data_IF_977609735507
#
_entry.id   IF_977609735507
#
_cell.length_a   1.000
_cell.length_b   1.000
_cell.length_c   1.000
_cell.angle_alpha   90.00
_cell.angle_beta   90.00
_cell.angle_gamma   90.00
#
_symmetry.space_group_name_H-M   'P 1'
#
loop_
_entity.id
_entity.type
_entity.pdbx_description
1 polymer ?
#
# COMPACT_ATOMS: atom_id res chain seq x y z
N UNK A 1 24.00 30.62 1.07
CA UNK A 1 22.77 30.11 -0.04
C UNK A 1 23.29 29.08 0.33
N UNK A 2 21.54 28.49 0.96
CA UNK A 2 21.44 27.41 0.89
C UNK A 2 20.73 26.80 -0.22
N UNK A 3 20.89 26.61 -1.31
CA UNK A 3 20.32 26.06 -2.32
C UNK A 3 19.42 24.63 -2.25
N UNK A 4 18.17 24.79 -2.31
CA UNK A 4 16.84 24.10 -2.23
C UNK A 4 17.77 22.91 -3.26
N UNK A 5 17.36 21.36 -2.94
CA UNK A 5 17.94 20.54 -4.30
C UNK A 5 16.63 20.31 -5.40
N UNK A 6 17.56 20.31 -6.15
CA UNK A 6 16.50 19.87 -7.73
C UNK A 6 15.97 18.36 -7.52
N UNK A 7 14.39 18.73 -8.06
CA UNK A 7 13.40 17.60 -8.08
C UNK A 7 14.37 16.03 -8.41
N UNK A 8 15.10 16.58 -9.63
CA UNK A 8 16.05 15.76 -10.52
C UNK A 8 16.90 15.13 -9.62
N UNK A 9 17.71 15.53 -8.34
CA UNK A 9 18.23 15.23 -7.94
C UNK A 9 17.75 14.06 -6.94
N UNK A 10 16.32 14.71 -6.40
CA UNK A 10 15.57 13.71 -5.28
C UNK A 10 15.36 12.62 -6.29
N UNK A 11 14.92 12.62 -6.96
CA UNK A 11 14.51 11.23 -7.84
C UNK A 11 15.33 10.05 -7.88
N UNK A 12 16.46 10.73 -8.02
CA UNK A 12 17.95 9.71 -7.95
C UNK A 12 18.09 9.30 -6.43
N UNK A 13 17.98 9.52 -5.13
CA UNK A 13 18.45 8.80 -4.00
C UNK A 13 17.39 8.21 -3.44
N UNK A 14 17.82 7.45 -2.84
CA UNK A 14 17.31 6.20 -2.35
C UNK A 14 15.98 6.82 -1.24
N UNK A 15 15.39 6.03 -0.74
CA UNK A 15 14.91 6.38 0.39
C UNK A 15 15.27 6.80 1.55
N UNK A 16 16.49 5.74 2.11
CA UNK A 16 17.52 5.61 2.64
C UNK A 16 17.89 6.81 2.76
N UNK A 17 18.75 6.96 1.97
CA UNK A 17 19.92 8.37 1.49
C UNK A 17 18.66 9.89 1.95
N UNK A 18 17.37 9.16 1.42
CA UNK A 18 16.32 10.81 1.77
C UNK A 18 16.71 11.08 3.12
N UNK A 19 16.30 9.85 3.84
CA UNK A 19 16.13 9.66 5.59
C UNK A 19 17.24 10.71 6.12
N UNK A 20 18.77 9.86 5.64
CA UNK A 20 19.86 10.25 6.09
C UNK A 20 20.07 11.43 5.64
N UNK A 21 19.82 12.44 4.83
CA UNK A 21 20.24 13.75 4.24
C UNK A 21 18.85 14.86 5.29
N UNK A 22 17.71 14.23 5.01
CA UNK A 22 16.93 14.90 6.07
C UNK A 22 17.18 14.69 7.89
N UNK A 23 17.59 14.13 8.48
CA UNK A 23 18.44 14.30 9.30
C UNK A 23 19.50 14.84 9.58
N UNK A 24 20.22 14.68 8.56
CA UNK A 24 21.60 15.90 8.38
C UNK A 24 21.38 17.53 8.53
N UNK A 25 20.07 17.49 7.67
CA UNK A 25 19.51 19.15 7.53
C UNK A 25 18.92 19.08 8.68
N UNK A 26 17.87 18.36 9.24
CA UNK A 26 17.10 19.05 9.89
C UNK A 26 17.72 19.53 11.13
N UNK A 27 19.21 18.94 11.99
CA UNK A 27 19.99 19.62 12.75
C UNK A 27 20.35 20.97 12.44
N UNK A 28 20.18 21.58 11.26
CA UNK A 28 20.54 22.68 11.04
C UNK A 28 19.82 24.01 10.24
N UNK A 29 18.80 23.63 9.84
CA UNK A 29 17.92 24.51 9.19
C UNK A 29 16.23 24.08 8.65
N UNK A 30 15.24 24.39 9.62
CA UNK A 30 13.91 23.69 9.44
C UNK A 30 13.50 24.28 7.93
N UNK A 31 13.81 25.14 7.08
CA UNK A 31 13.52 25.68 6.27
C UNK A 31 13.97 25.29 4.79
N UNK A 32 13.21 24.30 4.32
CA UNK A 32 13.18 23.20 3.04
C UNK A 32 13.58 21.54 3.17
N UNK A 33 12.80 21.19 4.18
CA UNK A 33 12.93 20.10 4.84
C UNK A 33 11.46 19.55 4.20
N UNK A 34 10.04 20.19 4.33
CA UNK A 34 8.83 19.80 4.00
C UNK A 34 9.07 19.06 2.88
N UNK A 35 9.70 19.17 1.85
CA UNK A 35 10.01 18.70 0.63
C UNK A 35 10.37 17.65 0.47
N UNK A 36 11.41 17.26 1.23
CA UNK A 36 11.82 15.88 1.20
C UNK A 36 10.82 15.19 2.22
N UNK A 37 10.22 15.45 3.55
CA UNK A 37 9.30 15.02 4.01
C UNK A 37 7.92 14.82 3.18
N UNK A 38 8.01 15.28 2.36
CA UNK A 38 6.47 15.09 1.38
C UNK A 38 6.82 13.87 0.43
N UNK A 39 8.35 13.90 -0.03
CA UNK A 39 8.27 12.87 -0.87
C UNK A 39 8.80 11.27 -0.16
N UNK A 40 9.18 11.84 1.01
CA UNK A 40 9.28 9.56 1.45
C UNK A 40 8.42 9.29 1.97
N UNK A 41 6.92 10.82 2.46
CA UNK A 41 5.68 10.05 2.65
C UNK A 41 4.81 9.88 1.22
N UNK A 42 5.16 10.46 0.20
CA UNK A 42 4.77 9.92 -1.09
C UNK A 42 5.07 8.51 -1.57
N UNK A 43 6.52 8.05 -1.08
CA UNK A 43 7.13 6.65 -1.27
C UNK A 43 6.17 5.60 -0.59
N UNK A 44 6.38 5.87 0.82
CA UNK A 44 5.92 5.08 1.39
C UNK A 44 3.84 4.94 1.53
N UNK A 45 3.36 6.08 0.78
CA UNK A 45 1.77 5.91 0.77
C UNK A 45 1.85 5.39 -0.91
N UNK A 46 2.72 5.19 -1.50
CA UNK A 46 3.07 4.39 -2.64
C UNK A 46 2.97 2.96 -2.41
N UNK A 47 4.06 2.60 -1.87
CA UNK A 47 3.91 1.32 -1.28
C UNK A 47 3.19 0.66 -0.86
N UNK A 48 2.41 1.65 0.46
CA UNK A 48 1.35 0.99 1.14
C UNK A 48 0.02 0.27 0.65
N UNK A 49 -0.02 1.48 -0.65
CA UNK A 49 -1.20 1.25 -1.98
C UNK A 49 -0.83 0.34 -2.78
N UNK A 50 0.13 -0.41 -3.16
CA UNK A 50 0.45 -1.18 -3.97
C UNK A 50 -0.07 -2.66 -2.56
N UNK A 51 0.73 -2.47 -1.52
CA UNK A 51 -0.21 -3.65 -0.75
C UNK A 51 -1.26 -3.86 -0.51
N UNK A 52 -1.97 -2.74 -0.20
CA UNK A 52 -3.65 -2.67 -0.44
C UNK A 52 -4.01 -3.36 -1.55
N UNK A 53 -3.40 -2.74 -2.87
CA UNK A 53 -4.28 -3.73 -4.50
C UNK A 53 -3.53 -5.10 -4.45
N UNK A 54 -2.69 -5.75 -3.93
CA UNK A 54 -2.49 -7.16 -3.52
C UNK A 54 -3.32 -7.50 -2.80
N UNK A 55 -3.83 -6.91 -1.58
CA UNK A 55 -4.58 -7.35 -0.39
C UNK A 55 -5.88 -7.73 -1.17
N UNK A 56 -6.59 -6.92 -1.76
CA UNK A 56 -7.47 -6.74 -2.16
C UNK A 56 -8.37 -7.72 -3.45
N UNK A 57 -6.55 -7.62 -4.49
CA UNK A 57 -6.58 -9.27 -5.06
C UNK A 57 -7.34 -10.14 -4.28
N UNK A 58 -6.45 -10.59 -3.10
CA UNK A 58 -6.19 -11.85 -2.32
C UNK A 58 -8.03 -11.88 -1.88
N UNK A 59 -8.77 -10.96 -1.45
CA UNK A 59 -9.76 -10.80 -0.54
C UNK A 59 -11.15 -11.43 -1.57
N UNK A 60 -10.38 -10.39 -3.07
CA UNK A 60 -11.60 -11.05 -4.31
C UNK A 60 -11.80 -12.63 -4.57
N UNK A 61 -10.33 -13.05 -4.68
CA UNK A 61 -10.63 -14.55 -4.23
C UNK A 61 -11.21 -15.50 -3.12
N UNK A 62 -10.77 -14.88 -2.07
CA UNK A 62 -11.28 -15.63 -0.69
C UNK A 62 -13.04 -15.53 -1.21
N UNK A 63 -13.67 -14.22 -1.12
CA UNK A 63 -14.99 -14.17 -1.51
C UNK A 63 -15.56 -14.80 -2.86
N UNK A 64 -14.63 -15.25 -4.07
CA UNK A 64 -15.27 -15.72 -4.47
C UNK A 64 -15.32 -17.67 -4.64
N UNK A 65 -14.37 -17.92 -3.73
CA UNK A 65 -14.31 -19.12 -3.22
C UNK A 65 -15.13 -19.38 -2.19
N UNK A 66 -15.80 -18.05 -1.52
CA UNK A 66 -16.66 -18.46 -0.28
C UNK A 66 -18.09 -18.66 -0.97
N UNK A 67 -17.88 -17.58 -2.55
CA UNK A 67 -19.34 -17.45 -2.74
C UNK A 67 -20.02 -19.12 -3.57
N UNK A 68 -18.86 -19.59 -4.09
CA UNK A 68 -18.67 -20.96 -4.57
C UNK A 68 -19.72 -22.11 -3.41
N UNK A 69 -18.71 -22.00 -2.43
CA UNK A 69 -19.18 -22.83 -1.19
C UNK A 69 -20.00 -22.79 -1.08
N UNK A 70 -20.88 -21.85 -0.67
CA UNK A 70 -21.89 -21.29 -0.06
C UNK A 70 -23.06 -21.67 -0.99
N UNK A 71 -22.98 -21.73 -2.95
CA UNK A 71 -24.18 -21.77 -3.81
C UNK A 71 -23.68 -23.60 -3.74
N UNK A 72 -23.05 -24.24 -3.64
CA UNK A 72 -22.37 -25.73 -3.20
C UNK A 72 -23.58 -26.23 -2.04
N UNK A 73 -23.63 -25.48 -0.74
CA UNK A 73 -23.93 -25.92 0.52
C UNK A 73 -25.63 -25.81 -0.05
N UNK A 74 -25.36 -24.60 0.21
CA UNK A 74 -27.07 -24.41 -0.74
C UNK A 74 -27.69 -25.67 -1.21
N UNK A 75 -27.14 -25.78 -2.81
CA UNK A 75 -27.49 -27.18 -3.24
C UNK A 75 -27.55 -28.45 -2.84
N UNK A 76 -26.53 -28.16 -1.89
CA UNK A 76 -26.16 -29.99 -1.08
C UNK A 76 -27.83 -30.03 -0.19
N UNK A 77 -27.54 -29.03 0.86
CA UNK A 77 -28.76 -28.46 1.52
C UNK A 77 -30.12 -28.83 0.65
N UNK A 78 -30.91 -28.09 -0.57
CA UNK A 78 -31.82 -28.16 -0.94
C UNK A 78 -32.09 -29.71 -1.15
N UNK A 79 -31.36 -30.30 -1.95
CA UNK A 79 -31.28 -31.89 -2.93
C UNK A 79 -31.20 -32.68 -1.51
N UNK A 80 -30.52 -32.28 -0.46
CA UNK A 80 -30.72 -33.72 0.51
C UNK A 80 -32.02 -33.48 1.20
N UNK A 81 -32.50 -32.31 1.38
CA UNK A 81 -33.84 -32.31 1.57
C UNK A 81 -35.29 -32.76 1.40
N UNK A 82 -34.91 -32.51 -0.06
CA UNK A 82 -35.63 -33.19 -1.47
C UNK A 82 -35.82 -34.39 -1.50
N UNK A 83 -34.61 -35.05 -1.01
CA UNK A 83 -35.06 -36.88 -0.89
C UNK A 83 -35.11 -37.30 0.25
N UNK A 84 -35.34 -36.33 1.21
CA UNK A 84 -36.00 -36.67 2.77
C UNK A 84 -37.27 -36.35 3.16
N UNK A 85 -38.31 -36.28 2.17
CA UNK A 85 -39.35 -35.80 2.67
C UNK A 85 -40.25 -37.14 1.72
#
# INVERSE_FOLDING_TARGET
MTMAMSYSEISRLSKEELIERYDQTASNTVIGLEFLKQEIWRRDSDRLSESMVKMTKRIQWLTIAITILTVLNVVVVVVGTAEGF
#
